data_IF_939343667972
#
_entry.id   IF_939343667972
#
_cell.length_a   1.000
_cell.length_b   1.000
_cell.length_c   1.000
_cell.angle_alpha   90.00
_cell.angle_beta   90.00
_cell.angle_gamma   90.00
#
_symmetry.space_group_name_H-M   'P 1'
#
loop_
_entity.id
_entity.type
_entity.pdbx_description
1 polymer ?
#
# COMPACT_ATOMS: atom_id res chain seq x y z
N UNK A 1 -10.36 11.18 -20.98
CA UNK A 1 -10.12 12.54 -20.46
C UNK A 1 -9.93 12.16 -19.10
N UNK A 2 -8.61 11.69 -18.43
CA UNK A 2 -8.64 11.39 -16.75
C UNK A 2 -9.05 12.34 -16.12
N UNK A 3 -10.11 12.24 -15.13
CA UNK A 3 -10.60 12.87 -14.49
C UNK A 3 -9.45 13.22 -13.45
N UNK A 4 -8.61 13.87 -12.85
CA UNK A 4 -7.78 13.96 -12.31
C UNK A 4 -8.30 14.42 -10.76
N UNK A 5 -8.03 13.42 -9.84
CA UNK A 5 -8.73 13.77 -8.43
C UNK A 5 -8.20 15.34 -7.92
N UNK A 6 -9.40 15.73 -7.98
CA UNK A 6 -9.16 16.97 -7.87
C UNK A 6 -7.76 17.59 -6.32
N UNK A 7 -6.82 18.08 -6.26
CA UNK A 7 -5.71 18.62 -5.45
C UNK A 7 -6.44 18.73 -4.15
N UNK A 8 -5.34 18.16 -2.91
CA UNK A 8 -6.43 18.07 -1.74
C UNK A 8 -6.38 19.60 -1.38
N UNK A 9 -7.55 19.86 -0.33
CA UNK A 9 -7.70 21.10 -0.28
C UNK A 9 -6.52 21.71 1.19
N UNK A 10 -5.67 20.73 1.59
CA UNK A 10 -5.06 20.82 2.82
C UNK A 10 -3.81 20.95 2.08
N UNK A 11 -2.92 21.24 0.87
CA UNK A 11 -1.99 21.83 0.23
C UNK A 11 -1.79 22.97 0.41
N UNK A 12 -2.98 23.92 0.65
CA UNK A 12 -3.06 25.22 1.32
C UNK A 12 -2.72 25.60 2.52
N UNK A 13 -2.12 24.39 3.38
CA UNK A 13 -2.21 24.55 4.54
C UNK A 13 -0.82 25.25 5.36
N UNK A 14 -0.18 25.87 5.69
CA UNK A 14 1.30 26.63 6.13
C UNK A 14 2.20 24.90 6.05
N UNK A 15 3.43 25.55 5.22
CA UNK A 15 4.49 24.65 5.22
C UNK A 15 4.22 23.48 4.10
N UNK A 16 3.24 23.01 3.60
CA UNK A 16 2.62 22.35 2.41
C UNK A 16 3.84 22.55 1.27
N UNK A 17 4.04 21.24 1.31
CA UNK A 17 5.04 20.26 0.13
C UNK A 17 4.19 19.62 -0.83
N UNK A 18 3.77 20.08 -2.45
CA UNK A 18 3.54 18.69 -3.17
C UNK A 18 3.64 18.04 -2.79
N UNK A 19 3.33 16.21 -3.24
CA UNK A 19 3.93 15.18 -3.02
C UNK A 19 4.09 14.83 -4.88
N UNK A 20 5.53 14.08 -5.17
CA UNK A 20 5.43 14.08 -6.80
C UNK A 20 4.84 12.16 -6.77
N UNK A 21 4.69 11.89 -7.83
CA UNK A 21 3.84 10.82 -8.35
C UNK A 21 5.05 9.59 -7.73
N UNK A 22 4.05 8.27 -7.05
CA UNK A 22 2.78 8.24 -7.50
C UNK A 22 1.55 9.16 -6.23
N UNK A 23 2.27 9.98 -5.89
CA UNK A 23 1.10 10.36 -4.43
C UNK A 23 0.77 12.13 -4.65
N UNK A 24 0.84 12.27 -6.21
CA UNK A 24 0.04 13.81 -6.55
C UNK A 24 -1.28 14.16 -5.89
N UNK A 25 -1.08 15.13 -5.41
CA UNK A 25 -2.64 15.54 -5.31
C UNK A 25 -2.54 15.96 -3.91
N UNK A 26 -1.72 15.34 -2.76
CA UNK A 26 -1.63 15.20 -1.30
C UNK A 26 -0.02 16.24 -1.38
N UNK A 27 0.19 16.80 0.26
CA UNK A 27 1.13 17.14 1.01
C UNK A 27 2.47 16.20 0.98
N UNK A 28 3.53 15.68 0.11
CA UNK A 28 4.67 15.29 0.79
C UNK A 28 5.42 15.43 2.21
N UNK A 29 4.78 16.75 2.80
CA UNK A 29 5.44 16.97 4.02
C UNK A 29 4.83 18.34 4.26
N UNK A 30 4.69 19.07 5.68
CA UNK A 30 4.66 20.32 6.20
C UNK A 30 5.44 20.95 6.70
N UNK A 31 7.09 20.75 6.55
CA UNK A 31 7.92 21.33 6.69
C UNK A 31 9.38 20.63 6.96
N UNK A 32 9.02 19.84 8.49
CA UNK A 32 9.92 18.99 8.94
C UNK A 32 9.49 17.49 8.88
N UNK A 33 10.23 17.13 7.74
CA UNK A 33 9.72 15.55 7.98
C UNK A 33 9.74 14.32 9.14
N UNK A 34 11.35 14.58 9.63
CA UNK A 34 11.60 13.81 10.81
C UNK A 34 10.59 14.13 11.82
N UNK A 35 10.23 15.29 12.77
CA UNK A 35 9.42 15.87 13.42
C UNK A 35 7.91 15.54 13.22
N UNK A 36 7.38 15.02 11.59
CA UNK A 36 6.45 14.58 11.39
C UNK A 36 6.13 12.93 11.18
N UNK A 37 7.84 12.25 11.47
CA UNK A 37 7.04 10.85 11.25
C UNK A 37 7.39 9.97 12.90
N UNK A 38 8.30 11.28 13.59
CA UNK A 38 7.63 10.70 15.21
C UNK A 38 6.44 10.87 16.03
N UNK A 39 6.03 12.75 15.42
CA UNK A 39 4.19 12.64 15.88
C UNK A 39 3.49 11.39 15.32
N UNK A 40 3.97 10.75 13.96
CA UNK A 40 3.02 9.35 13.53
C UNK A 40 3.65 8.08 14.06
N UNK A 41 5.36 8.13 14.85
CA UNK A 41 5.10 6.95 15.64
C UNK A 41 4.47 7.31 17.02
N UNK A 42 4.41 7.94 17.52
CA UNK A 42 3.83 8.74 18.65
C UNK A 42 1.66 8.62 18.85
N UNK A 43 1.34 8.53 17.64
CA UNK A 43 0.14 7.89 17.69
C UNK A 43 -0.37 9.35 17.51
N UNK A 44 0.20 10.46 17.15
CA UNK A 44 -0.28 12.08 16.96
C UNK A 44 -0.49 12.42 15.65
N UNK A 45 -1.18 13.42 15.17
CA UNK A 45 -1.78 14.06 13.74
C UNK A 45 -2.54 12.76 12.90
N UNK A 46 -2.56 13.46 11.35
CA UNK A 46 -3.03 12.38 10.62
C UNK A 46 -2.57 12.89 9.09
N UNK A 47 -2.52 11.58 8.60
CA UNK A 47 -2.35 11.91 7.19
C UNK A 47 -3.17 11.74 6.12
N UNK A 48 -3.09 12.93 5.28
CA UNK A 48 -4.35 13.21 4.21
C UNK A 48 -4.05 11.68 2.92
N UNK A 49 -4.45 11.27 2.34
CA UNK A 49 -4.75 10.05 1.66
C UNK A 49 -5.94 9.93 0.16
N UNK A 50 -5.87 11.60 0.05
CA UNK A 50 -7.60 11.58 0.16
C UNK A 50 -7.37 11.45 -1.86
N UNK A 51 -6.02 11.47 -2.38
CA UNK A 51 -5.78 10.85 -3.60
C UNK A 51 -5.77 9.74 -4.22
N UNK A 52 -6.10 8.67 -3.22
CA UNK A 52 -6.07 7.33 -3.52
C UNK A 52 -7.97 7.01 -3.56
N UNK A 53 -7.92 6.18 -4.63
CA UNK A 53 -9.60 5.85 -4.79
C UNK A 53 -10.24 4.84 -4.01
N UNK A 54 -11.27 5.53 -4.09
CA UNK A 54 -13.05 5.14 -3.04
C UNK A 54 -14.03 4.21 -4.01
N UNK A 55 -13.86 2.99 -3.48
CA UNK A 55 -14.97 2.53 -4.25
C UNK A 55 -15.90 1.88 -3.02
N UNK A 56 -17.51 1.52 -3.49
CA UNK A 56 -17.94 1.10 -2.91
C UNK A 56 -19.08 -0.66 -3.54
N UNK A 57 -18.50 -1.49 -2.88
CA UNK A 57 -19.92 -2.78 -3.47
C UNK A 57 -21.00 -3.03 -2.19
N UNK A 58 -22.06 -2.54 -2.92
CA UNK A 58 -23.40 -2.61 -1.87
C UNK A 58 -24.77 -3.77 -2.25
N UNK A 59 -25.46 -4.68 -2.03
CA UNK A 59 -26.13 -5.75 -2.40
C UNK A 59 -26.23 -6.71 -1.24
N UNK A 60 -27.34 -7.68 -1.44
CA UNK A 60 -27.41 -9.07 -0.42
C UNK A 60 -26.32 -10.12 -0.79
N UNK A 61 -25.52 -9.92 -2.07
CA UNK A 61 -24.78 -10.97 -2.80
C UNK A 61 -23.30 -10.36 -2.47
N UNK A 62 -22.45 -9.24 -2.08
CA UNK A 62 -21.77 -8.55 -2.40
C UNK A 62 -20.24 -9.56 -1.47
N UNK A 63 -21.08 -9.93 -0.43
CA UNK A 63 -19.35 -10.77 0.55
C UNK A 63 -19.26 -11.97 -0.39
N UNK A 64 -20.38 -13.10 -1.12
CA UNK A 64 -20.56 -13.81 -1.74
C UNK A 64 -19.84 -13.36 -3.19
N UNK A 65 -19.99 -13.02 -3.67
CA UNK A 65 -19.32 -12.38 -5.38
C UNK A 65 -18.01 -11.88 -4.77
N UNK A 66 -17.68 -11.26 -3.99
CA UNK A 66 -16.12 -10.50 -3.40
C UNK A 66 -15.23 -11.65 -3.42
N UNK A 67 -15.73 -12.40 -2.68
CA UNK A 67 -15.19 -13.69 -2.26
C UNK A 67 -14.55 -14.73 -3.45
N UNK A 68 -15.46 -15.01 -4.73
CA UNK A 68 -15.30 -15.28 -5.93
C UNK A 68 -14.23 -15.03 -6.44
N UNK A 69 -13.95 -13.02 -6.30
CA UNK A 69 -13.37 -12.12 -7.23
C UNK A 69 -11.92 -11.95 -6.63
N UNK A 70 -11.87 -12.02 -5.21
CA UNK A 70 -10.66 -11.49 -4.91
C UNK A 70 -9.70 -12.78 -4.27
N UNK A 71 -8.87 -12.75 -3.59
CA UNK A 71 -7.57 -13.53 -3.22
C UNK A 71 -8.01 -13.93 -2.09
N UNK A 72 -8.94 -12.99 -0.83
CA UNK A 72 -9.43 -13.04 0.37
C UNK A 72 -10.03 -13.78 0.78
N UNK A 73 -10.69 -14.41 1.65
CA UNK A 73 -11.76 -14.98 2.61
C UNK A 73 -12.92 -13.60 2.81
N UNK A 74 -13.73 -13.27 2.53
CA UNK A 74 -14.68 -12.06 2.59
C UNK A 74 -15.89 -12.80 2.92
N UNK A 75 -16.37 -14.22 2.94
CA UNK A 75 -17.53 -14.30 2.67
C UNK A 75 -18.91 -14.10 4.10
N UNK A 76 -17.81 -14.32 4.75
CA UNK A 76 -18.28 -14.24 6.52
C UNK A 76 -17.05 -13.07 7.12
N UNK A 77 -17.14 -12.35 6.52
CA UNK A 77 -16.28 -10.63 6.71
C UNK A 77 -17.26 -10.79 7.80
N UNK A 78 -16.94 -10.16 9.10
CA UNK A 78 -17.84 -9.23 9.86
C UNK A 78 -17.52 -7.50 10.36
N UNK A 79 -19.14 -7.38 10.09
CA UNK A 79 -18.57 -5.90 10.01
C UNK A 79 -18.18 -5.05 11.05
N UNK A 80 -17.35 -4.43 10.61
CA UNK A 80 -16.04 -3.13 11.15
C UNK A 80 -15.24 -4.12 10.78
N UNK A 81 -14.85 -5.09 10.50
CA UNK A 81 -13.42 -5.63 10.00
C UNK A 81 -12.55 -5.71 8.96
N UNK A 82 -11.48 -5.25 9.14
CA UNK A 82 -10.67 -4.72 7.95
C UNK A 82 -10.14 -5.96 7.24
N UNK A 83 -9.56 -6.32 6.43
CA UNK A 83 -9.02 -6.86 5.87
C UNK A 83 -8.27 -5.92 4.89
N UNK A 84 -7.32 -6.96 3.60
CA UNK A 84 -6.67 -6.75 2.71
C UNK A 84 -7.00 -8.15 1.58
N UNK A 85 -7.20 -7.48 -0.23
CA UNK A 85 -7.07 -8.43 -0.87
C UNK A 85 -6.62 -8.02 -2.16
N UNK A 86 -5.95 -8.85 -2.65
CA UNK A 86 -5.48 -8.29 -4.67
C UNK A 86 -6.65 -9.24 -5.36
N UNK A 87 -6.69 -8.54 -6.64
CA UNK A 87 -7.22 -9.17 -7.87
C UNK A 87 -6.00 -9.66 -8.47
N UNK A 88 -5.86 -10.73 -8.79
CA UNK A 88 -4.25 -11.49 -9.69
C UNK A 88 -4.92 -11.72 -11.01
N UNK A 89 -4.18 -11.46 -12.19
CA UNK A 89 -4.50 -12.06 -13.99
C UNK A 89 -4.79 -13.76 -13.83
N UNK A 90 -4.91 -14.01 -14.80
CA UNK A 90 -4.69 -16.08 -14.96
C UNK A 90 -3.45 -16.24 -14.44
N UNK A 91 -2.46 -15.89 -14.81
CA UNK A 91 -1.07 -16.36 -14.38
C UNK A 91 -0.95 -15.70 -12.61
N UNK A 92 -1.59 -15.54 -12.34
CA UNK A 92 -1.13 -15.19 -10.77
C UNK A 92 -0.54 -14.26 -10.63
N UNK A 93 -0.50 -12.79 -11.15
CA UNK A 93 0.56 -12.40 -11.11
C UNK A 93 -0.76 -10.69 -10.62
N UNK A 94 -0.14 -9.96 -10.37
CA UNK A 94 -0.69 -8.95 -8.61
C UNK A 94 -1.55 -7.46 -9.95
N UNK A 95 -2.80 -7.42 -9.78
CA UNK A 95 -3.53 -6.48 -10.49
C UNK A 95 -3.86 -5.29 -10.27
N UNK A 96 -4.29 -5.43 -9.51
CA UNK A 96 -4.47 -4.68 -8.35
C UNK A 96 -4.51 -5.12 -6.39
N UNK A 97 -4.19 -3.87 -5.52
CA UNK A 97 -4.37 -4.03 -3.99
C UNK A 97 -5.71 -3.08 -4.16
N UNK A 98 -6.98 -4.08 -2.59
CA UNK A 98 -7.79 -3.53 -2.18
C UNK A 98 -7.47 -3.65 -0.78
N UNK A 99 -7.78 -2.12 0.28
CA UNK A 99 -7.66 -2.40 1.54
C UNK A 99 -9.32 -2.03 2.06
N UNK A 100 -9.90 -3.27 2.58
CA UNK A 100 -11.35 -3.23 2.73
C UNK A 100 -11.84 -3.29 4.07
N UNK A 101 -13.37 -2.73 4.34
CA UNK A 101 -13.58 -2.84 5.48
C UNK A 101 -15.25 -3.00 5.14
N UNK A 102 -16.37 -4.14 6.06
CA UNK A 102 -17.62 -3.97 5.22
C UNK A 102 -18.51 -3.09 6.31
N UNK A 103 -19.40 -2.51 6.19
CA UNK A 103 -20.18 -2.34 7.46
C UNK A 103 -21.59 -2.66 7.45
N UNK A 104 -21.58 -4.19 7.13
CA UNK A 104 -22.72 -4.75 7.55
C UNK A 104 -23.92 -4.51 6.04
N UNK A 105 -23.93 -3.55 5.71
CA UNK A 105 -24.37 -3.27 4.52
C UNK A 105 -23.96 -2.84 2.98
N UNK A 106 -22.40 -2.51 3.02
CA UNK A 106 -21.73 -1.74 2.31
C UNK A 106 -20.19 -2.64 2.55
N UNK A 107 -19.43 -3.08 1.43
CA UNK A 107 -18.34 -3.16 1.41
C UNK A 107 -17.51 -2.04 1.09
N UNK A 108 -16.78 -1.07 1.70
CA UNK A 108 -15.93 0.06 0.98
C UNK A 108 -14.48 -0.80 1.25
N UNK A 109 -14.20 0.21 0.08
CA UNK A 109 -12.48 -0.11 0.11
C UNK A 109 -11.61 1.15 -0.94
N UNK A 110 -10.56 1.20 -0.50
CA UNK A 110 -9.35 1.93 -1.51
C UNK A 110 -8.60 1.42 -2.04
N UNK A 111 -8.47 2.00 -2.82
CA UNK A 111 -6.94 1.09 -3.84
C UNK A 111 -5.95 2.38 -3.99
N UNK A 112 -5.16 1.85 -4.64
CA UNK A 112 -4.00 3.38 -5.08
C UNK A 112 -3.87 4.15 -6.03
N UNK A 113 -3.35 5.68 -5.96
CA UNK A 113 -4.24 6.91 -6.62
C UNK A 113 -4.47 6.14 -8.35
N UNK A 114 -5.52 6.54 -8.65
CA UNK A 114 -5.41 6.46 -10.46
C UNK A 114 -6.25 4.85 -10.76
N UNK A 115 -6.10 4.07 -10.21
CA UNK A 115 -6.20 2.67 -9.86
C UNK A 115 -7.79 2.14 -9.87
N UNK A 116 -8.81 3.37 -9.36
CA UNK A 116 -10.45 2.67 -9.10
C UNK A 116 -10.84 2.88 -10.26
N UNK A 117 -10.56 3.40 -11.48
CA UNK A 117 -11.27 3.25 -12.84
C UNK A 117 -11.25 1.33 -13.11
N UNK A 118 -10.22 1.36 -13.42
CA UNK A 118 -9.50 -0.24 -13.78
C UNK A 118 -10.20 -1.35 -13.02
N UNK A 119 -10.44 -0.63 -11.43
CA UNK A 119 -10.84 -1.83 -10.38
C UNK A 119 -12.20 -1.97 -10.30
N UNK A 120 -13.25 -0.79 -10.90
CA UNK A 120 -14.24 -0.59 -11.23
C UNK A 120 -14.61 -1.15 -12.58
N UNK A 121 -14.17 -1.13 -13.46
CA UNK A 121 -14.01 -1.58 -14.63
C UNK A 121 -14.33 -3.58 -14.47
N UNK A 122 -13.62 -3.68 -13.85
CA UNK A 122 -13.20 -5.43 -13.56
C UNK A 122 -14.14 -5.80 -13.12
N UNK A 123 -14.68 -4.91 -11.80
CA UNK A 123 -15.81 -5.37 -11.00
C UNK A 123 -16.72 -5.53 -11.52
N UNK A 124 -17.26 -4.45 -12.44
CA UNK A 124 -18.57 -4.41 -13.46
C UNK A 124 -18.56 -5.46 -14.49
N UNK A 125 -17.33 -5.88 -14.93
CA UNK A 125 -17.01 -6.73 -16.40
C UNK A 125 -17.57 -7.92 -15.99
N UNK A 126 -17.56 -8.46 -14.14
CA UNK A 126 -17.67 -9.67 -13.96
C UNK A 126 -19.27 -9.80 -12.62
N UNK A 127 -19.99 -8.37 -13.00
CA UNK A 127 -21.43 -8.20 -12.11
C UNK A 127 -22.46 -10.07 -12.60
N UNK A 128 -22.30 -9.65 -13.89
CA UNK A 128 -23.28 -11.03 -14.54
C UNK A 128 -24.74 -10.74 -14.17
N UNK A 129 -25.48 -11.76 -13.13
CA UNK A 129 -26.43 -12.01 -12.74
C UNK A 129 -26.30 -11.30 -10.84
N UNK A 130 -25.40 -11.17 -10.48
CA UNK A 130 -25.40 -10.92 -8.73
C UNK A 130 -26.08 -9.87 -8.52
N UNK A 131 -26.92 -9.49 -7.44
CA UNK A 131 -27.54 -8.21 -6.98
C UNK A 131 -26.53 -7.86 -5.78
N UNK A 132 -25.60 -6.99 -7.08
CA UNK A 132 -24.87 -6.44 -6.56
C UNK A 132 -24.36 -4.62 -6.98
N UNK A 133 -24.97 -3.71 -6.50
CA UNK A 133 -24.33 -2.68 -6.86
C UNK A 133 -22.66 -1.82 -6.85
N UNK A 134 -21.66 -1.43 -7.48
CA UNK A 134 -20.90 -1.48 -7.44
C UNK A 134 -20.54 0.38 -7.60
N UNK A 135 -19.76 0.94 -7.03
CA UNK A 135 -19.56 2.31 -7.62
C UNK A 135 -18.18 3.17 -6.95
N UNK A 136 -17.80 4.12 -7.53
CA UNK A 136 -17.05 4.95 -7.59
C UNK A 136 -16.93 6.17 -6.85
N UNK A 137 -16.71 5.76 -5.83
CA UNK A 137 -16.65 7.26 -4.35
C UNK A 137 -15.99 8.07 -4.38
N UNK A 138 -14.57 8.02 -5.31
CA UNK A 138 -13.63 8.80 -4.87
C UNK A 138 -13.76 10.47 -5.01
N UNK A 139 -14.97 10.85 -5.46
CA UNK A 139 -15.49 12.26 -5.61
C UNK A 139 -16.14 12.60 -4.46
N UNK A 140 -16.34 12.10 -3.58
CA UNK A 140 -17.24 11.73 -2.94
C UNK A 140 -17.05 11.59 -1.40
N UNK A 141 -15.61 10.75 -1.21
CA UNK A 141 -14.84 10.26 -0.08
C UNK A 141 -13.43 10.51 -0.21
N UNK A 142 -12.74 10.97 1.28
CA UNK A 142 -11.80 10.64 0.84
C UNK A 142 -10.98 9.74 1.98
N UNK A 143 -9.75 9.41 1.85
CA UNK A 143 -9.21 8.64 2.58
C UNK A 143 -8.50 9.46 3.57
N UNK A 144 -8.49 9.58 4.99
CA UNK A 144 -7.52 9.50 6.11
C UNK A 144 -6.60 8.37 6.85
N UNK A 145 -5.77 9.17 7.13
CA UNK A 145 -4.95 7.66 8.13
C UNK A 145 -4.47 8.55 9.24
N UNK A 146 -4.95 7.73 10.29
CA UNK A 146 -4.70 7.89 11.55
C UNK A 146 -4.04 6.91 12.34
N UNK A 147 -2.56 6.94 12.51
CA UNK A 147 -1.62 6.07 13.27
C UNK A 147 -2.46 5.34 14.24
N UNK A 148 -0.97 4.39 14.92
CA UNK A 148 -1.71 3.31 15.63
C UNK A 148 -2.01 3.94 16.98
N UNK A 149 -2.71 3.61 18.13
CA UNK A 149 -2.39 4.42 19.44
C UNK A 149 -2.88 6.30 19.31
N UNK A 150 -3.24 6.54 17.99
CA UNK A 150 -4.32 7.79 18.02
C UNK A 150 -5.82 8.12 18.70
N UNK A 151 -5.23 8.60 19.57
CA UNK A 151 -6.76 9.47 20.48
C UNK A 151 -7.98 10.19 19.65
N UNK A 152 -7.44 10.23 18.37
CA UNK A 152 -8.59 11.17 17.47
C UNK A 152 -9.78 10.47 16.95
N UNK A 153 -10.70 10.69 17.62
CA UNK A 153 -11.97 10.07 17.34
C UNK A 153 -12.89 10.27 16.02
N UNK A 154 -13.13 9.43 15.33
CA UNK A 154 -13.70 9.19 13.88
C UNK A 154 -15.05 10.21 13.94
N UNK A 155 -15.25 11.35 12.91
CA UNK A 155 -16.79 11.90 13.19
C UNK A 155 -17.96 10.76 13.09
N UNK A 156 -19.04 11.39 13.60
CA UNK A 156 -20.18 10.27 13.64
C UNK A 156 -20.50 9.70 11.98
N UNK A 157 -20.94 8.60 12.32
CA UNK A 157 -21.57 7.92 10.93
C UNK A 157 -20.32 8.09 9.92
N UNK A 158 -18.69 7.98 9.94
CA UNK A 158 -17.58 7.97 9.31
C UNK A 158 -17.17 5.84 9.59
N UNK A 159 -17.19 5.24 8.06
CA UNK A 159 -16.58 3.83 8.08
C UNK A 159 -15.19 3.55 8.43
N UNK A 160 -14.59 3.61 9.40
CA UNK A 160 -13.28 2.87 9.81
C UNK A 160 -12.88 1.59 9.42
N UNK A 161 -11.42 1.39 9.14
CA UNK A 161 -10.71 0.51 8.44
C UNK A 161 -9.78 0.22 9.86
N UNK A 162 -10.02 -0.50 10.73
CA UNK A 162 -8.46 -0.76 11.47
C UNK A 162 -7.74 -1.59 11.39
N UNK A 163 -6.52 -1.27 11.61
CA UNK A 163 -5.06 -2.38 11.70
C UNK A 163 -4.37 -2.08 12.03
N UNK A 164 -2.91 -2.96 12.15
CA UNK A 164 -2.14 -3.10 13.51
C UNK A 164 -1.55 -1.54 13.08
N UNK A 165 -1.45 -1.01 12.35
CA UNK A 165 -0.70 0.18 11.81
C UNK A 165 -0.99 1.45 12.05
N UNK A 166 -2.92 1.53 12.46
CA UNK A 166 -3.71 2.87 12.17
C UNK A 166 -4.98 2.16 11.80
N UNK A 167 -5.76 3.37 11.79
CA UNK A 167 -6.88 3.52 10.94
C UNK A 167 -7.50 4.50 9.81
N UNK A 168 -7.98 3.85 9.03
CA UNK A 168 -8.03 4.59 7.74
C UNK A 168 -9.57 5.14 8.00
N UNK A 169 -9.80 6.03 7.68
CA UNK A 169 -11.04 6.74 7.71
C UNK A 169 -11.47 7.10 6.17
N UNK A 170 -13.19 6.66 6.10
CA UNK A 170 -13.75 6.93 4.71
C UNK A 170 -14.14 8.15 5.26
N UNK A 171 -13.81 9.53 4.97
CA UNK A 171 -14.21 10.82 5.11
C UNK A 171 -15.25 11.72 3.96
N UNK A 172 -16.54 11.94 4.21
CA UNK A 172 -16.78 13.21 3.44
C UNK A 172 -15.67 14.03 2.52
N UNK A 173 -16.27 14.11 1.39
CA UNK A 173 -14.44 15.33 1.05
C UNK A 173 -14.71 17.00 1.10
N UNK A 174 -16.21 16.53 1.95
CA UNK A 174 -16.42 17.90 2.37
C UNK A 174 -16.20 18.13 3.95
N UNK A 175 -16.08 17.50 4.71
CA UNK A 175 -15.20 17.26 5.70
C UNK A 175 -14.00 17.04 6.11
N UNK A 176 -13.41 17.24 4.87
CA UNK A 176 -11.49 17.12 5.19
C UNK A 176 -10.98 18.20 5.82
N UNK A 177 -11.14 19.50 5.58
CA UNK A 177 -10.77 20.93 6.33
C UNK A 177 -11.71 20.77 7.01
N UNK A 178 -12.24 20.57 7.70
CA UNK A 178 -13.08 20.64 9.24
C UNK A 178 -12.75 19.93 10.20
N UNK A 179 -12.19 18.68 9.78
CA UNK A 179 -11.55 17.49 10.13
C UNK A 179 -10.06 17.89 10.66
N UNK A 180 -9.46 18.60 9.49
CA UNK A 180 -8.09 18.83 9.93
C UNK A 180 -7.86 20.20 10.78
N UNK A 181 -8.50 21.17 10.93
CA UNK A 181 -8.73 22.11 11.81
C UNK A 181 -9.07 21.93 13.48
N UNK A 182 -9.93 20.55 13.33
CA UNK A 182 -10.27 19.82 14.36
C UNK A 182 -9.02 19.23 14.95
N UNK A 183 -8.81 18.81 14.24
CA UNK A 183 -7.74 16.88 14.96
C UNK A 183 -6.03 17.20 14.48
N UNK A 184 -5.55 18.20 13.82
CA UNK A 184 -4.27 18.36 13.40
C UNK A 184 -3.47 17.73 14.59
N UNK A 185 -1.96 18.20 14.22
CA UNK A 185 -1.48 18.21 12.62
C UNK A 185 -1.32 17.62 11.46
N UNK A 186 -2.09 18.20 10.08
CA UNK A 186 -1.56 17.52 9.36
C UNK A 186 0.01 16.82 8.79
N UNK A 187 -0.13 15.45 8.43
CA UNK A 187 1.28 15.17 8.39
C UNK A 187 1.51 14.65 6.51
N UNK A 188 3.01 14.90 5.99
CA UNK A 188 2.31 14.42 4.73
C UNK A 188 2.67 12.79 4.52
N UNK A 189 2.72 12.72 3.54
CA UNK A 189 2.59 11.21 3.06
C UNK A 189 4.08 10.44 2.70
N UNK A 190 5.40 11.33 2.59
CA UNK A 190 6.62 10.99 3.05
C UNK A 190 7.10 10.45 4.24
N UNK A 191 6.36 10.90 5.40
CA UNK A 191 6.61 10.51 6.90
C UNK A 191 5.75 9.08 6.81
N UNK A 192 4.48 8.86 6.51
CA UNK A 192 3.98 7.56 6.32
C UNK A 192 4.38 6.71 5.67
N UNK A 193 5.23 6.95 4.59
CA UNK A 193 5.94 5.93 3.77
C UNK A 193 7.11 5.89 4.32
N UNK A 194 7.72 6.61 4.88
CA UNK A 194 8.76 6.12 5.83
C UNK A 194 8.89 4.60 6.71
N UNK A 195 7.64 4.95 7.95
CA UNK A 195 7.36 3.93 8.46
C UNK A 195 6.45 2.91 8.18
N UNK A 196 6.52 2.90 6.20
CA UNK A 196 5.81 1.92 5.90
C UNK A 196 6.84 0.84 5.27
N UNK A 197 7.97 1.52 5.10
CA UNK A 197 9.20 0.90 4.62
C UNK A 197 9.92 0.70 5.88
N UNK A 198 10.14 0.69 6.96
CA UNK A 198 10.13 0.22 8.38
C UNK A 198 9.11 -1.48 8.43
N UNK A 199 8.24 -0.92 8.31
CA UNK A 199 6.94 -2.32 8.40
C UNK A 199 7.32 -2.81 7.45
N UNK A 200 7.82 -2.86 6.05
CA UNK A 200 7.86 -3.77 5.06
C UNK A 200 6.51 -4.22 4.80
N UNK A 201 5.46 -3.05 4.89
CA UNK A 201 4.32 -3.09 4.06
C UNK A 201 4.89 -2.85 2.49
N UNK A 202 4.75 -3.81 1.62
CA UNK A 202 4.07 -3.44 0.13
C UNK A 202 3.28 -2.56 -0.37
N UNK A 203 3.83 -2.04 -1.49
CA UNK A 203 2.56 -1.10 -2.23
C UNK A 203 2.18 -1.80 -3.36
N UNK A 204 1.48 -1.68 -4.19
CA UNK A 204 0.96 -1.55 -5.40
C UNK A 204 1.52 -0.86 -6.40
N UNK A 205 2.36 -0.91 -7.36
CA UNK A 205 3.09 -0.11 -8.20
C UNK A 205 4.17 0.36 -7.50
N UNK A 206 5.05 0.35 -6.56
CA UNK A 206 6.09 0.06 -6.04
C UNK A 206 6.95 -1.00 -5.33
N UNK A 207 6.17 -1.58 -4.70
CA UNK A 207 7.03 -3.14 -4.44
C UNK A 207 6.63 -4.03 -5.41
N UNK A 208 5.56 -3.76 -6.71
CA UNK A 208 5.22 -4.74 -7.40
C UNK A 208 5.52 -3.98 -9.11
N UNK A 209 5.70 -5.19 -10.09
CA UNK A 209 5.57 -4.81 -11.41
C UNK A 209 4.58 -5.31 -12.34
N UNK A 210 4.77 -5.77 -13.61
CA UNK A 210 3.77 -6.64 -13.86
C UNK A 210 3.74 -8.21 -14.14
N UNK A 211 4.90 -8.56 -13.45
CA UNK A 211 5.06 -9.94 -12.98
C UNK A 211 5.10 -10.45 -11.90
N UNK A 212 4.75 -9.80 -10.85
CA UNK A 212 4.74 -9.67 -9.34
C UNK A 212 4.24 -10.87 -8.87
N UNK A 213 4.24 -11.75 -8.27
CA UNK A 213 3.54 -12.70 -7.46
C UNK A 213 3.15 -12.31 -5.80
N UNK A 214 2.41 -12.82 -5.50
CA UNK A 214 1.90 -11.98 -4.45
C UNK A 214 3.13 -12.83 -2.97
N UNK A 215 3.62 -14.00 -3.45
CA UNK A 215 4.30 -14.46 -2.79
C UNK A 215 6.10 -13.78 -2.61
N UNK A 216 6.55 -12.87 -3.74
CA UNK A 216 7.38 -12.42 -3.90
C UNK A 216 7.47 -11.18 -2.79
N UNK A 217 6.22 -10.59 -2.42
CA UNK A 217 6.13 -9.20 -1.42
C UNK A 217 5.59 -9.50 -0.46
N UNK A 218 5.69 -10.56 0.25
CA UNK A 218 5.30 -10.84 1.74
C UNK A 218 3.53 -11.00 1.66
N UNK A 219 2.75 -10.63 0.88
CA UNK A 219 1.21 -10.78 0.67
C UNK A 219 0.26 -12.21 0.94
N UNK A 220 1.23 -13.47 1.26
CA UNK A 220 0.27 -14.59 1.53
C UNK A 220 0.32 -14.42 2.89
N UNK A 221 -0.85 -14.81 3.59
CA UNK A 221 -1.70 -14.57 4.92
C UNK A 221 -2.31 -13.60 4.85
N UNK A 222 -1.83 -12.32 4.35
CA UNK A 222 -2.53 -11.11 4.47
C UNK A 222 -3.60 -10.60 4.08
N UNK A 223 -2.83 -10.42 2.70
CA UNK A 223 -4.25 -10.61 1.26
C UNK A 223 -4.45 -11.65 0.72
N UNK A 224 -3.90 -12.60 0.93
CA UNK A 224 -4.45 -14.10 0.20
C UNK A 224 -4.48 -15.09 1.11
N UNK A 225 -5.71 -15.76 1.01
CA UNK A 225 -6.28 -16.63 2.12
C UNK A 225 -6.01 -17.88 1.24
N UNK A 226 -4.86 -19.27 1.48
CA UNK A 226 -4.81 -20.14 0.85
C UNK A 226 -5.66 -21.50 1.18
N UNK A 227 -6.61 -21.59 1.79
CA UNK A 227 -7.46 -22.05 2.28
C UNK A 227 -9.05 -21.82 1.67
N UNK A 228 -9.15 -20.67 0.94
CA UNK A 228 -10.26 -20.20 0.25
C UNK A 228 -10.78 -21.14 -0.95
N UNK A 229 -11.75 -20.70 -1.37
CA UNK A 229 -12.17 -21.59 -2.70
C UNK A 229 -11.63 -21.15 -4.02
N UNK A 230 -11.88 -20.98 -5.40
CA UNK A 230 -11.43 -20.40 -6.25
C UNK A 230 -11.60 -18.85 -6.34
N UNK A 231 -10.03 -18.85 -6.94
CA UNK A 231 -10.43 -17.26 -7.44
C UNK A 231 -9.06 -17.16 -8.65
N UNK A 232 -9.56 -15.81 -9.30
CA UNK A 232 -8.32 -15.97 -10.90
C UNK A 232 -6.74 -15.70 -10.62
N UNK A 233 -5.88 -16.86 -10.64
CA UNK A 233 -4.96 -16.52 -10.86
C UNK A 233 -4.04 -17.84 -9.64
N UNK A 234 -5.32 -18.59 -9.00
CA UNK A 234 -4.92 -19.86 -7.62
C UNK A 234 -4.37 -20.48 -8.09
N UNK A 235 -4.37 -21.47 -9.44
CA UNK A 235 -3.18 -22.08 -10.00
C UNK A 235 -1.84 -21.73 -10.02
N UNK A 236 -1.41 -20.66 -10.03
CA UNK A 236 -0.34 -20.47 -9.57
C UNK A 236 0.49 -19.90 -8.41
N UNK A 237 -0.71 -19.23 -7.73
CA UNK A 237 -0.72 -19.24 -6.20
C UNK A 237 -0.08 -20.97 -5.64
N UNK A 238 -0.72 -21.55 -5.56
CA UNK A 238 -0.82 -23.06 -5.08
C UNK A 238 0.21 -23.67 -5.76
N UNK A 239 0.80 -23.43 -6.73
CA UNK A 239 1.79 -24.34 -7.36
C UNK A 239 3.27 -23.45 -6.44
N UNK A 240 3.32 -22.41 -6.13
CA UNK A 240 4.51 -21.86 -5.89
C UNK A 240 4.39 -22.39 -4.33
N UNK A 241 3.34 -22.25 -3.87
CA UNK A 241 2.90 -22.02 -2.55
C UNK A 241 3.41 -24.07 -1.73
N UNK A 242 3.06 -25.08 -2.88
CA UNK A 242 3.23 -26.35 -2.95
C UNK A 242 4.69 -26.36 -2.99
N UNK A 243 5.11 -26.75 -4.15
CA UNK A 243 5.67 -26.74 -5.10
C UNK A 243 6.88 -26.15 -5.57
N UNK A 244 6.78 -24.86 -4.80
CA UNK A 244 7.92 -24.22 -5.82
C UNK A 244 8.21 -22.78 -4.62
N UNK A 245 9.40 -22.04 -4.84
CA UNK A 245 9.09 -20.78 -4.67
C UNK A 245 9.33 -19.48 -5.72
N UNK A 246 9.08 -18.33 -5.26
CA UNK A 246 9.21 -17.37 -6.21
C UNK A 246 10.14 -16.85 -6.74
N UNK A 247 10.39 -16.19 -7.73
CA UNK A 247 11.55 -15.96 -8.24
C UNK A 247 12.77 -15.03 -7.80
N UNK A 248 11.63 -14.06 -6.76
CA UNK A 248 12.12 -13.10 -6.27
C UNK A 248 12.00 -12.79 -4.72
N UNK A 249 12.49 -12.05 -4.16
CA UNK A 249 11.87 -11.96 -2.66
C UNK A 249 12.19 -10.09 -2.28
N UNK A 250 11.18 -9.50 -1.44
CA UNK A 250 11.44 -8.51 -0.86
C UNK A 250 12.47 -8.52 0.06
N UNK A 251 13.11 -7.55 -0.19
CA UNK A 251 14.30 -7.33 1.01
C UNK A 251 14.03 -5.92 2.02
N UNK A 252 14.37 -6.22 2.96
CA UNK A 252 14.62 -4.68 3.70
C UNK A 252 16.24 -3.71 4.08
N UNK A 253 16.58 -2.68 3.59
CA UNK A 253 17.84 -2.46 2.88
C UNK A 253 18.09 -1.05 3.98
N UNK A 254 19.71 -1.67 4.94
CA UNK A 254 20.12 -0.47 5.47
C UNK A 254 21.08 0.26 4.84
N UNK A 255 20.94 1.74 4.12
CA UNK A 255 21.72 2.21 2.86
C UNK A 255 22.70 2.77 3.98
N UNK A 256 24.11 3.27 3.27
CA UNK A 256 25.03 4.08 3.52
C UNK A 256 24.55 5.17 4.22
N UNK A 257 24.61 6.22 5.36
CA UNK A 257 24.34 7.23 5.40
C UNK A 257 25.21 8.34 5.27
N UNK A 258 26.30 7.92 4.28
CA UNK A 258 27.19 9.17 3.92
C UNK A 258 26.67 9.98 2.64
N UNK A 259 25.81 9.09 2.24
CA UNK A 259 25.44 9.33 0.91
C UNK A 259 24.00 10.37 0.59
N UNK A 260 24.22 11.35 0.32
CA UNK A 260 23.04 12.61 0.52
C UNK A 260 21.63 12.43 -0.38
N UNK A 261 21.65 11.72 -1.37
CA UNK A 261 20.73 11.27 -2.19
C UNK A 261 20.19 9.57 -1.61
N UNK A 262 18.97 9.20 -1.78
CA UNK A 262 18.62 8.38 -1.62
C UNK A 262 18.63 7.36 -3.11
N UNK A 263 18.53 6.78 -3.34
CA UNK A 263 18.65 5.49 -4.06
C UNK A 263 17.18 5.41 -4.97
N UNK A 264 16.80 6.07 -6.34
CA UNK A 264 15.60 5.95 -6.79
C UNK A 264 15.12 4.63 -7.14
N UNK A 265 13.62 4.26 -6.97
CA UNK A 265 13.15 3.28 -7.93
C UNK A 265 13.48 2.82 -8.99
N UNK A 266 13.98 1.19 -9.27
CA UNK A 266 14.52 1.21 -10.27
C UNK A 266 15.95 1.30 -10.14
N UNK A 267 16.80 1.40 -9.12
CA UNK A 267 18.14 1.59 -8.86
C UNK A 267 18.69 -0.20 -8.94
N UNK A 268 19.74 -0.45 -9.16
CA UNK A 268 20.02 -1.96 -9.62
C UNK A 268 20.74 -2.11 -7.82
N UNK A 269 20.48 -3.67 -7.79
CA UNK A 269 21.14 -3.77 -6.96
C UNK A 269 21.78 -4.76 -7.30
N UNK A 270 23.17 -5.08 -6.95
CA UNK A 270 24.35 -5.83 -7.04
C UNK A 270 24.89 -6.58 -5.65
N UNK A 271 26.11 -7.57 -6.12
CA UNK A 271 26.96 -7.67 -4.87
C UNK A 271 28.07 -6.46 -4.80
N UNK A 272 27.78 -6.47 -3.46
CA UNK A 272 29.19 -5.31 -3.07
C UNK A 272 30.47 -5.92 -3.58
N UNK A 273 30.79 -7.45 -3.67
CA UNK A 273 31.95 -7.87 -3.91
C UNK A 273 31.94 -7.48 -5.77
N UNK A 274 31.11 -7.31 -6.57
CA UNK A 274 30.95 -7.33 -7.93
C UNK A 274 31.51 -5.83 -8.27
N UNK A 275 31.32 -5.20 -7.28
CA UNK A 275 31.19 -3.48 -7.52
C UNK A 275 30.00 -3.22 -8.36
N UNK A 276 30.16 -1.85 -8.84
CA UNK A 276 28.65 -1.14 -9.99
C UNK A 276 28.99 -1.70 -11.15
N UNK A 277 29.77 -2.48 -11.72
CA UNK A 277 29.60 -3.11 -13.17
C UNK A 277 29.05 -4.71 -12.86
N UNK A 278 29.07 -4.96 -12.05
CA UNK A 278 28.40 -6.10 -11.19
C UNK A 278 27.20 -6.95 -11.65
N UNK A 279 26.70 -7.75 -11.86
CA UNK A 279 25.46 -8.45 -12.77
C UNK A 279 24.52 -7.54 -11.70
N UNK A 280 23.34 -7.01 -12.28
CA UNK A 280 22.20 -6.34 -11.71
C UNK A 280 21.42 -7.85 -11.22
N UNK A 281 21.17 -8.25 -9.85
CA UNK A 281 20.39 -9.08 -9.04
C UNK A 281 18.72 -8.79 -8.80
N UNK A 282 18.68 -7.12 -8.78
CA UNK A 282 17.49 -6.70 -8.10
C UNK A 282 17.86 -5.15 -8.45
N UNK A 283 16.45 -4.43 -7.60
CA UNK A 283 16.39 -3.42 -7.90
C UNK A 283 15.92 -2.54 -6.68
N UNK A 284 15.76 -1.52 -6.30
CA UNK A 284 15.41 -0.51 -5.44
C UNK A 284 13.81 -0.15 -6.08
N UNK A 285 12.96 -0.74 -4.59
CA UNK A 285 11.55 -0.52 -4.57
C UNK A 285 10.90 0.94 -4.13
N UNK A 286 11.32 0.84 -2.93
CA UNK A 286 11.01 2.20 -2.46
C UNK A 286 12.21 2.90 -1.39
N UNK A 287 12.67 4.39 -1.17
CA UNK A 287 13.94 4.50 -0.10
C UNK A 287 13.21 5.57 0.28
N UNK A 288 13.68 5.66 1.90
CA UNK A 288 13.06 6.46 2.94
C UNK A 288 14.37 7.00 3.44
N UNK A 289 14.18 8.28 4.42
CA UNK A 289 14.47 8.70 5.19
C UNK A 289 14.20 8.46 6.84
N UNK A 290 14.27 7.56 7.19
CA UNK A 290 13.92 7.14 8.51
C UNK A 290 14.54 8.14 9.80
N UNK A 291 13.28 8.44 10.70
CA UNK A 291 13.95 9.41 12.03
C UNK A 291 14.82 8.79 12.91
N UNK A 292 14.65 7.55 13.00
CA UNK A 292 15.70 6.40 13.51
C UNK A 292 17.04 5.93 12.91
N UNK A 293 16.63 5.08 12.15
CA UNK A 293 17.42 3.65 11.35
C UNK A 293 17.96 4.69 10.33
N UNK A 294 17.93 6.41 9.90
CA UNK A 294 18.40 6.88 9.00
C UNK A 294 18.19 6.39 7.59
N UNK A 295 18.55 6.36 6.17
CA UNK A 295 18.27 5.78 5.07
C UNK A 295 18.26 4.51 4.96
N UNK A 296 16.77 4.19 4.98
CA UNK A 296 16.33 2.67 4.34
C UNK A 296 15.81 2.75 3.00
N UNK A 297 15.58 1.31 2.95
CA UNK A 297 14.66 1.30 1.23
C UNK A 297 13.99 -0.78 1.67
N UNK A 298 13.22 -0.53 0.68
CA UNK A 298 12.97 -1.73 0.44
C UNK A 298 13.48 -2.36 -1.15
N UNK A 299 13.69 -3.45 -1.44
CA UNK A 299 14.17 -3.78 -2.49
C UNK A 299 13.52 -5.26 -3.31
N UNK A 300 13.60 -5.68 -4.31
CA UNK A 300 13.07 -6.72 -5.18
C UNK A 300 14.37 -7.58 -5.90
N UNK A 301 14.83 -8.47 -4.95
CA UNK A 301 16.10 -9.52 -5.26
C UNK A 301 16.02 -10.68 -5.67
N UNK A 302 16.83 -11.07 -6.55
CA UNK A 302 16.74 -12.39 -7.13
C UNK A 302 16.72 -13.17 -5.67
N UNK A 303 15.82 -14.34 -6.19
CA UNK A 303 15.59 -15.55 -4.90
C UNK A 303 17.07 -16.06 -4.35
N UNK A 304 18.12 -16.43 -5.19
CA UNK A 304 19.24 -16.87 -5.20
C UNK A 304 20.29 -15.79 -4.68
N UNK A 305 20.07 -15.03 -4.61
CA UNK A 305 21.31 -13.70 -3.62
C UNK A 305 21.19 -14.39 -1.98
N UNK A 306 22.42 -14.57 -1.96
CA UNK A 306 22.79 -15.14 -0.47
C UNK A 306 22.32 -14.09 0.63
N UNK A 307 21.56 -14.13 1.17
CA UNK A 307 20.83 -13.58 2.78
C UNK A 307 21.68 -12.53 4.02
N UNK A 308 23.13 -12.67 3.75
CA UNK A 308 24.09 -11.99 4.61
C UNK A 308 24.95 -11.40 3.45
N UNK A 309 24.97 -11.57 1.72
CA UNK A 309 25.95 -10.39 1.36
C UNK A 309 25.31 -9.20 1.35
N UNK A 310 26.37 -8.81 1.48
CA UNK A 310 26.73 -6.92 1.36
C UNK A 310 26.39 -6.92 -0.20
N UNK A 311 25.06 -5.98 -0.16
CA UNK A 311 24.90 -5.19 -1.32
C UNK A 311 25.28 -3.69 -2.03
N UNK A 312 25.18 -3.33 -2.54
CA UNK A 312 24.98 -2.19 -3.55
C UNK A 312 24.00 -1.64 -4.56
N UNK A 313 23.45 -0.99 -4.13
CA UNK A 313 21.93 0.09 -4.47
C UNK A 313 22.53 1.26 -5.22
N UNK A 314 22.78 0.92 -6.48
CA UNK A 314 23.37 2.15 -7.19
C UNK A 314 25.03 1.75 -6.62
N UNK A 315 25.28 3.06 -6.38
CA UNK A 315 26.66 3.29 -5.63
C UNK A 315 26.83 3.22 -4.13
N UNK A 316 25.72 3.10 -3.66
CA UNK A 316 25.18 3.20 -1.90
C UNK A 316 25.49 1.67 -1.70
N UNK A 317 26.47 1.80 -0.30
CA UNK A 317 26.59 0.44 0.27
C UNK A 317 25.10 0.35 1.08
N UNK A 318 24.55 -1.16 0.98
CA UNK A 318 23.84 -1.38 1.37
C UNK A 318 23.88 -2.99 2.10
N UNK A 319 23.36 -3.44 3.84
CA UNK A 319 23.25 -4.59 4.62
C UNK A 319 21.72 -4.90 4.35
N UNK A 320 21.76 -6.21 4.16
CA UNK A 320 19.98 -6.44 3.56
C UNK A 320 19.62 -7.21 5.09
N UNK A 321 18.21 -7.44 5.26
CA UNK A 321 17.26 -7.90 5.96
C UNK A 321 16.16 -8.60 5.48
N UNK A 322 16.28 -10.14 5.77
CA UNK A 322 15.06 -11.34 4.93
C UNK A 322 13.65 -10.44 5.55
N UNK A 323 12.91 -10.22 4.49
CA UNK A 323 11.29 -9.61 4.62
C UNK A 323 10.61 -10.92 4.02
N UNK A 324 11.08 -11.16 3.09
CA UNK A 324 10.16 -12.65 2.11
C UNK A 324 11.71 -13.87 2.71
N UNK A 325 10.99 -15.08 2.86
CA UNK A 325 12.29 -16.24 3.20
C UNK A 325 12.60 -16.70 1.61
N UNK A 326 13.91 -16.76 1.20
CA UNK A 326 14.30 -17.66 0.25
C UNK A 326 13.75 -18.80 -0.47
#
# INVERSE_FOLDING_TARGET
MLRHSSASPLLSLPGAVPAEAPDEGVAAHYGDLFREQRALADGSGFVDLSHRGVLTVSGPERLSWLHLLLTQHVTELPPGQATEALILSANGHVEHALYLVDDGGTTWMHTEPGKQEAVLAYLESMKFFYRVEVADRTGEFAVVHLPAGSIVEAPEGTVVRETSYGRDLFLPRAELEPFAAAHGPAIGVLALEALRVEGHRPRLGLETDHRTIPHEVGWIGSAVHLQKGCYRGQETVARVQNLGKPPRRLVFLHLDGSEVHLPPHGTPIRLAADGEEGRQLGFVTTSARHHELGPIALALVKRNVPTDAPLLAGTTAASQEVVVEP
#
